data_IF_935316163145
#
_entry.id   IF_935316163145
#
_cell.length_a   1.000
_cell.length_b   1.000
_cell.length_c   1.000
_cell.angle_alpha   90.00
_cell.angle_beta   90.00
_cell.angle_gamma   90.00
#
_symmetry.space_group_name_H-M   'P 1'
#
loop_
_entity.id
_entity.type
_entity.pdbx_description
1 polymer ?
#
# COMPACT_ATOMS: atom_id res chain seq x y z
N UNK A 1 19.79 -8.08 -2.00
CA UNK A 1 20.87 -7.20 -0.64
C UNK A 1 22.29 -7.46 -1.23
N UNK A 2 23.00 -8.63 -1.58
CA UNK A 2 24.07 -9.43 -1.78
C UNK A 2 24.99 -8.97 -2.59
N UNK A 3 24.18 -8.62 -4.01
CA UNK A 3 24.50 -7.95 -5.33
C UNK A 3 24.73 -6.84 -4.91
N UNK A 4 23.93 -5.70 -4.02
CA UNK A 4 23.98 -4.37 -3.47
C UNK A 4 24.76 -3.62 -3.04
N UNK A 5 25.75 -5.22 -1.77
CA UNK A 5 26.44 -4.91 -0.84
C UNK A 5 27.92 -4.10 -1.26
N UNK A 6 28.29 -4.16 -2.54
CA UNK A 6 29.76 -3.76 -3.11
C UNK A 6 29.54 -2.19 -3.38
N UNK A 7 28.47 -1.91 -3.38
CA UNK A 7 28.17 -0.40 -3.56
C UNK A 7 27.32 0.52 -1.84
N UNK A 8 27.41 -0.38 -1.06
CA UNK A 8 27.00 0.16 0.06
C UNK A 8 28.49 1.78 0.31
N UNK A 9 27.64 2.84 0.71
CA UNK A 9 28.79 3.89 1.32
C UNK A 9 28.52 3.53 2.60
N UNK A 10 29.80 4.67 3.03
CA UNK A 10 29.81 4.23 4.77
C UNK A 10 28.49 4.60 5.48
N UNK A 11 28.44 4.03 6.20
CA UNK A 11 26.69 4.08 6.46
C UNK A 11 26.79 5.11 7.71
N UNK A 12 25.85 5.74 7.41
CA UNK A 12 25.18 7.49 8.06
C UNK A 12 24.65 6.61 9.27
N UNK A 13 24.91 7.90 10.61
CA UNK A 13 24.25 7.77 11.83
C UNK A 13 22.54 6.98 11.70
N UNK A 14 22.50 5.96 13.02
CA UNK A 14 21.51 5.99 13.18
C UNK A 14 20.35 6.88 13.46
N UNK A 15 19.38 6.10 13.05
CA UNK A 15 18.16 7.33 13.26
C UNK A 15 16.60 6.19 13.71
N UNK A 16 16.14 6.70 14.94
CA UNK A 16 15.02 6.08 15.46
C UNK A 16 13.78 5.62 14.43
N UNK A 17 13.28 4.36 14.39
CA UNK A 17 11.95 4.33 13.68
C UNK A 17 10.43 4.93 14.12
N UNK A 18 10.55 5.31 15.64
CA UNK A 18 9.39 5.32 16.50
C UNK A 18 8.45 4.49 16.59
N UNK A 19 9.12 2.94 15.92
CA UNK A 19 8.21 1.55 16.18
C UNK A 19 9.45 0.56 16.51
N UNK A 20 8.95 -0.40 16.72
CA UNK A 20 9.57 -1.75 17.10
C UNK A 20 9.12 -2.62 15.73
N UNK A 21 10.26 -2.93 15.23
CA UNK A 21 10.05 -4.01 14.41
C UNK A 21 10.77 -5.26 14.25
N UNK A 22 10.73 -5.63 15.52
CA UNK A 22 11.70 -7.23 15.64
C UNK A 22 12.12 -8.37 14.77
N UNK A 23 10.79 -8.51 13.53
CA UNK A 23 11.15 -9.28 12.50
C UNK A 23 11.80 -8.63 11.67
N UNK A 24 12.22 -7.49 11.78
CA UNK A 24 12.90 -6.96 10.83
C UNK A 24 14.74 -6.74 11.03
N UNK A 25 15.20 -6.94 12.26
CA UNK A 25 16.22 -6.87 12.19
C UNK A 25 17.20 -7.47 11.32
N UNK A 26 18.03 -6.36 10.94
CA UNK A 26 19.42 -7.13 10.07
C UNK A 26 18.96 -6.85 8.88
N UNK A 27 17.65 -6.12 8.11
CA UNK A 27 17.26 -6.53 7.04
C UNK A 27 17.46 -4.86 5.99
N UNK A 28 17.57 -5.20 4.92
CA UNK A 28 17.61 -3.79 4.65
C UNK A 28 16.37 -3.52 3.23
N UNK A 29 16.22 -2.54 3.32
CA UNK A 29 14.97 -1.70 2.15
C UNK A 29 15.35 -0.77 1.43
N UNK A 30 14.95 -1.03 -0.25
CA UNK A 30 14.94 0.23 -1.09
C UNK A 30 13.70 1.02 -0.43
N UNK A 31 14.14 2.27 -0.44
CA UNK A 31 12.91 3.66 -0.09
C UNK A 31 13.17 4.47 -0.63
N UNK A 32 11.90 5.24 -1.53
CA UNK A 32 12.21 6.50 -1.87
C UNK A 32 12.30 8.03 -0.64
N UNK A 33 13.17 8.96 -1.11
CA UNK A 33 13.01 9.93 -0.89
C UNK A 33 11.77 10.99 -0.15
N UNK A 34 11.92 11.70 0.64
CA UNK A 34 11.08 12.84 0.80
C UNK A 34 10.81 13.61 -0.16
N UNK A 35 9.72 13.93 -1.09
CA UNK A 35 8.97 15.09 -1.79
C UNK A 35 10.37 14.22 -3.32
N UNK A 36 10.67 13.06 -3.90
CA UNK A 36 11.24 12.92 -4.57
C UNK A 36 10.43 12.37 -5.13
N UNK A 37 10.62 11.90 -6.89
CA UNK A 37 9.38 11.29 -7.40
C UNK A 37 10.15 10.30 -8.45
N UNK A 38 8.85 9.14 -8.70
CA UNK A 38 9.67 7.74 -8.99
C UNK A 38 9.94 7.60 -10.17
N UNK A 39 9.52 9.09 -11.05
CA UNK A 39 10.44 9.09 -12.34
C UNK A 39 11.57 9.67 -12.83
N UNK A 40 11.99 10.42 -11.89
CA UNK A 40 13.38 10.34 -12.11
C UNK A 40 14.28 9.17 -11.19
N UNK A 41 14.11 8.18 -10.51
CA UNK A 41 14.79 7.21 -10.26
C UNK A 41 15.44 6.60 -11.62
N UNK A 42 15.22 6.24 -12.66
CA UNK A 42 15.78 5.54 -13.98
C UNK A 42 17.14 6.58 -14.17
N UNK A 43 16.68 7.80 -13.92
CA UNK A 43 18.14 8.88 -14.85
C UNK A 43 18.83 9.21 -13.61
N UNK A 44 18.41 9.23 -12.25
CA UNK A 44 18.97 9.66 -10.95
C UNK A 44 19.15 9.02 -9.79
N UNK A 45 19.02 8.00 -9.59
CA UNK A 45 18.65 6.74 -8.35
C UNK A 45 19.21 7.73 -6.87
N UNK A 46 20.65 7.88 -7.64
CA UNK A 46 21.56 7.98 -5.82
C UNK A 46 20.42 9.02 -5.09
N UNK A 47 19.63 10.14 -5.93
CA UNK A 47 19.36 11.14 -4.98
C UNK A 47 18.03 11.11 -4.90
N UNK A 48 17.66 9.66 -5.27
CA UNK A 48 15.66 9.57 -5.58
C UNK A 48 15.41 8.35 -4.60
N UNK A 49 16.11 7.88 -4.47
CA UNK A 49 15.82 6.62 -3.21
C UNK A 49 17.16 5.94 -3.11
N UNK A 50 16.88 5.69 -1.66
CA UNK A 50 18.00 4.96 -0.93
C UNK A 50 17.88 3.70 -0.20
N UNK A 51 18.98 2.93 -0.04
CA UNK A 51 19.24 1.39 0.56
C UNK A 51 19.19 1.82 2.36
N UNK A 52 18.16 1.19 2.80
CA UNK A 52 18.29 1.33 4.40
C UNK A 52 18.80 0.32 5.23
N UNK A 53 19.22 0.17 6.18
CA UNK A 53 19.56 -0.97 6.98
C UNK A 53 18.59 -0.97 8.73
N UNK A 54 18.91 -2.19 9.24
CA UNK A 54 17.42 -1.74 10.38
C UNK A 54 18.26 -2.64 11.12
N UNK A 55 18.42 -1.95 12.10
CA UNK A 55 19.74 -2.80 13.41
C UNK A 55 18.99 -4.06 14.10
N UNK A 56 20.32 -4.27 14.84
CA UNK A 56 19.79 -5.74 15.56
C UNK A 56 19.16 -5.54 16.50
N UNK A 57 18.36 -4.76 17.22
CA UNK A 57 17.30 -3.59 18.18
C UNK A 57 16.18 -3.86 17.86
N UNK A 58 15.85 -3.78 15.89
CA UNK A 58 14.77 -3.67 15.26
C UNK A 58 13.79 -2.56 15.65
N UNK A 59 14.58 -1.53 16.15
CA UNK A 59 14.11 -0.07 16.82
C UNK A 59 14.69 0.87 15.63
N UNK A 60 15.83 1.03 15.11
CA UNK A 60 16.59 2.50 14.01
C UNK A 60 16.52 1.76 13.42
N UNK A 61 16.98 2.77 12.56
CA UNK A 61 17.57 2.75 10.84
C UNK A 61 18.65 3.46 10.51
N UNK A 62 19.04 3.16 9.60
CA UNK A 62 20.42 3.95 9.25
C UNK A 62 20.42 3.58 7.54
N UNK A 63 21.10 5.14 6.58
CA UNK A 63 21.12 4.91 4.83
C UNK A 63 22.52 4.63 5.25
N UNK A 64 22.30 3.06 4.22
CA UNK A 64 23.79 2.28 3.53
C UNK A 64 24.30 3.20 2.05
N UNK A 65 23.16 3.85 1.50
CA UNK A 65 23.61 3.64 0.10
C UNK A 65 22.16 5.14 -0.15
N UNK A 66 22.62 5.77 -0.92
CA UNK A 66 21.66 6.74 -1.87
C UNK A 66 21.33 7.80 -0.87
N UNK A 67 19.90 8.36 -1.37
CA UNK A 67 19.16 9.69 -0.58
C UNK A 67 20.85 11.14 -0.19
N UNK A 68 21.22 10.56 -1.55
CA UNK A 68 22.67 12.22 -1.27
C UNK A 68 22.02 13.43 -1.46
N UNK A 69 22.99 14.14 -0.58
CA UNK A 69 22.70 15.95 -0.23
C UNK A 69 21.58 16.31 0.94
N UNK A 70 21.88 15.12 1.65
CA UNK A 70 21.40 15.36 2.98
C UNK A 70 19.98 15.27 2.50
N UNK A 71 19.17 14.48 1.71
CA UNK A 71 17.89 14.01 1.50
C UNK A 71 17.53 12.95 2.37
N UNK A 72 16.39 12.78 3.25
CA UNK A 72 16.01 11.33 3.96
C UNK A 72 14.66 10.49 3.16
N UNK A 73 14.48 9.53 3.67
CA UNK A 73 13.41 8.22 3.26
C UNK A 73 12.15 9.33 3.61
N UNK A 74 11.12 8.61 2.66
CA UNK A 74 9.86 9.57 2.73
C UNK A 74 8.98 10.01 4.58
N UNK A 75 8.06 10.83 4.20
CA UNK A 75 7.55 11.52 5.74
C UNK A 75 7.05 9.81 6.46
N UNK A 76 6.02 8.60 5.33
CA UNK A 76 5.59 7.77 5.41
C UNK A 76 6.33 6.42 6.27
N UNK A 77 7.40 6.59 6.40
CA UNK A 77 8.49 5.81 6.31
C UNK A 77 8.43 4.63 7.69
N UNK A 78 7.55 5.16 9.13
CA UNK A 78 7.07 4.53 10.44
C UNK A 78 6.05 3.67 9.76
N UNK A 79 4.95 4.09 8.72
CA UNK A 79 3.58 3.55 7.87
C UNK A 79 4.59 2.15 8.02
N UNK A 80 5.26 2.36 6.65
CA UNK A 80 6.13 1.56 5.43
C UNK A 80 6.72 -0.03 6.34
N UNK A 81 7.67 0.48 7.29
CA UNK A 81 8.20 -0.45 8.65
C UNK A 81 7.20 -1.32 9.09
N UNK A 82 6.41 -0.55 10.01
CA UNK A 82 5.16 -1.34 10.79
C UNK A 82 4.43 -2.56 9.70
N UNK A 83 3.85 -2.21 7.78
CA UNK A 83 3.17 -2.40 7.60
C UNK A 83 4.32 -3.98 6.50
N UNK A 84 5.40 -3.49 6.56
CA UNK A 84 6.46 -4.33 6.20
C UNK A 84 6.67 -5.47 7.24
N UNK A 85 6.97 -5.26 8.74
CA UNK A 85 6.93 -6.31 9.40
C UNK A 85 5.51 -7.19 9.19
N UNK A 86 4.08 -6.34 9.41
CA UNK A 86 2.65 -7.30 9.67
C UNK A 86 2.24 -8.32 8.67
N UNK A 87 2.89 -7.36 7.58
CA UNK A 87 3.10 -8.31 5.59
C UNK A 87 4.03 -9.52 5.80
N UNK A 88 5.26 -9.09 6.19
CA UNK A 88 6.24 -10.22 6.80
C UNK A 88 5.61 -11.55 7.37
N UNK A 89 5.18 -11.01 8.21
CA UNK A 89 4.37 -12.29 9.21
C UNK A 89 2.93 -12.84 8.78
N UNK A 90 1.95 -11.80 8.46
CA UNK A 90 1.31 -12.76 7.83
C UNK A 90 1.24 -13.36 6.51
N UNK A 91 2.67 -13.33 5.98
CA UNK A 91 2.75 -14.14 4.42
C UNK A 91 3.51 -15.21 4.76
N UNK A 92 4.47 -14.87 5.51
CA UNK A 92 5.68 -15.95 6.01
C UNK A 92 6.48 -15.90 5.11
N UNK A 93 6.77 -14.15 4.88
CA UNK A 93 7.91 -13.11 4.12
C UNK A 93 7.75 -13.50 2.59
N UNK A 94 6.63 -14.17 2.18
CA UNK A 94 6.38 -14.05 0.87
C UNK A 94 6.03 -12.45 0.40
N UNK A 95 5.12 -11.01 1.04
CA UNK A 95 5.21 -9.90 0.73
C UNK A 95 6.00 -8.90 0.49
N UNK A 96 6.67 -8.86 0.20
CA UNK A 96 8.05 -7.66 0.18
C UNK A 96 8.10 -6.29 0.11
N UNK A 97 7.09 -5.88 -1.21
CA UNK A 97 6.80 -4.75 -1.64
C UNK A 97 5.59 -3.72 -0.67
N UNK A 98 6.05 -2.90 -0.13
CA UNK A 98 4.94 -1.68 0.15
C UNK A 98 4.86 -0.59 -0.86
N UNK A 99 4.02 -0.29 -1.24
CA UNK A 99 3.49 0.51 -2.41
C UNK A 99 2.38 1.68 -1.92
N UNK A 100 2.91 2.99 -1.80
CA UNK A 100 2.06 4.00 -1.38
C UNK A 100 1.83 4.97 -2.64
N UNK A 101 0.32 5.74 -2.87
CA UNK A 101 0.64 6.46 -3.87
C UNK A 101 -1.09 7.21 -3.07
N UNK A 102 -0.72 8.67 -3.59
CA UNK A 102 -1.96 9.68 -4.21
C UNK A 102 -3.27 9.30 -4.79
N UNK A 103 -3.67 8.18 -4.53
CA UNK A 103 -5.15 7.75 -5.72
C UNK A 103 -6.17 8.97 -6.10
N UNK A 104 -6.17 10.18 -6.89
CA UNK A 104 -7.18 10.99 -6.71
C UNK A 104 -8.82 10.39 -6.92
N UNK A 105 -9.17 9.48 -7.59
CA UNK A 105 -10.32 8.90 -7.58
C UNK A 105 -10.74 8.22 -6.79
N UNK A 106 -9.95 7.25 -5.91
CA UNK A 106 -10.34 6.80 -4.83
C UNK A 106 -10.64 7.59 -3.49
N UNK A 107 -9.47 8.71 -3.48
CA UNK A 107 -9.45 9.94 -2.51
C UNK A 107 -11.03 10.57 -2.90
N UNK A 108 -11.39 10.88 -3.70
CA UNK A 108 -12.61 11.84 -4.37
C UNK A 108 -13.57 10.78 -3.68
N UNK A 109 -13.80 9.61 -3.83
CA UNK A 109 -14.54 8.23 -3.25
C UNK A 109 -14.87 8.78 -1.43
N UNK A 110 -13.69 9.10 -0.61
CA UNK A 110 -13.74 8.72 0.67
C UNK A 110 -14.08 10.08 1.11
N UNK A 111 -14.92 11.23 0.10
CA UNK A 111 -15.85 12.33 0.43
C UNK A 111 -16.93 11.79 0.20
N UNK A 112 -17.57 11.02 -0.43
CA UNK A 112 -19.06 10.47 -0.53
C UNK A 112 -19.84 9.61 -0.11
N UNK A 113 -18.74 8.37 0.74
CA UNK A 113 -19.24 7.17 0.59
C UNK A 113 -18.91 6.91 2.27
N UNK A 114 -19.43 6.11 3.07
CA UNK A 114 -19.18 5.54 4.39
C UNK A 114 -17.70 4.65 4.38
N UNK A 115 -17.07 5.36 5.48
CA UNK A 115 -15.45 4.89 5.19
C UNK A 115 -15.70 3.25 6.13
N UNK A 116 -16.39 2.46 5.25
CA UNK A 116 -16.30 1.18 6.10
C UNK A 116 -15.28 0.25 5.25
N UNK A 117 -14.74 -0.91 4.82
CA UNK A 117 -14.40 -1.76 4.31
C UNK A 117 -15.52 -2.18 3.39
N UNK A 118 -16.32 -2.59 3.94
CA UNK A 118 -17.57 -2.98 3.24
C UNK A 118 -17.77 -2.03 2.22
N UNK A 119 -18.11 -0.77 2.55
CA UNK A 119 -19.00 -0.18 0.96
C UNK A 119 -17.77 0.10 0.42
N UNK A 120 -16.31 0.49 0.77
CA UNK A 120 -15.56 0.13 -0.17
C UNK A 120 -15.24 -0.82 -1.12
N UNK A 121 -14.71 -2.06 -0.48
CA UNK A 121 -14.85 -3.40 -1.55
C UNK A 121 -15.90 -3.51 -2.31
N UNK A 122 -17.66 -3.48 -1.84
CA UNK A 122 -18.55 -3.56 -2.93
C UNK A 122 -18.37 -2.39 -3.82
N UNK A 123 -18.40 -1.29 -3.87
CA UNK A 123 -18.14 -0.34 -4.69
C UNK A 123 -16.66 -0.51 -5.51
N UNK A 124 -16.14 -0.65 -5.01
CA UNK A 124 -14.63 -1.04 -6.02
C UNK A 124 -15.36 -2.85 -6.85
N UNK A 125 -15.43 -3.62 -6.18
CA UNK A 125 -15.96 -4.94 -7.15
C UNK A 125 -16.88 -4.31 -8.07
N UNK A 126 -17.81 -3.77 -7.97
CA UNK A 126 -18.88 -3.74 -8.73
C UNK A 126 -19.19 -2.80 -9.83
N UNK A 127 -17.80 -1.89 -9.83
CA UNK A 127 -16.85 -0.82 -10.72
C UNK A 127 -16.54 -1.76 -11.80
N UNK A 128 -15.81 -3.05 -11.96
CA UNK A 128 -14.68 -3.62 -12.71
C UNK A 128 -14.82 -4.94 -12.46
N UNK A 129 -14.59 -5.64 -13.63
CA UNK A 129 -14.80 -7.20 -13.55
C UNK A 129 -13.49 -7.85 -13.20
N UNK A 130 -12.51 -6.96 -13.00
CA UNK A 130 -11.30 -7.67 -12.41
C UNK A 130 -10.96 -7.76 -11.07
N UNK A 131 -11.69 -6.81 -10.60
CA UNK A 131 -11.73 -6.18 -8.89
C UNK A 131 -11.24 -7.57 -7.58
N UNK A 132 -12.84 -8.54 -8.58
CA UNK A 132 -12.90 -9.77 -7.06
C UNK A 132 -11.84 -10.71 -7.45
N UNK A 133 -11.18 -10.41 -8.08
CA UNK A 133 -10.48 -11.32 -9.07
C UNK A 133 -8.29 -10.79 -8.55
N UNK A 134 -8.53 -9.49 -8.51
CA UNK A 134 -6.59 -8.96 -8.16
C UNK A 134 -7.58 -8.38 -6.51
N UNK A 135 -8.34 -8.60 -5.76
CA UNK A 135 -8.22 -8.43 -4.24
C UNK A 135 -9.40 -9.08 -4.18
N UNK A 136 -9.72 -10.25 -3.66
CA UNK A 136 -10.79 -11.10 -3.59
C UNK A 136 -10.77 -10.62 -1.87
N UNK A 137 -9.73 -10.09 -1.31
CA UNK A 137 -9.84 -10.11 0.72
C UNK A 137 -10.61 -8.64 0.66
N UNK A 138 -10.73 -7.99 -0.58
CA UNK A 138 -11.28 -6.77 -0.07
C UNK A 138 -10.30 -5.55 0.02
N UNK A 139 -10.87 -4.54 0.41
CA UNK A 139 -9.83 -3.55 0.80
C UNK A 139 -10.09 -2.98 2.36
N UNK A 140 -8.99 -3.03 3.27
CA UNK A 140 -9.40 -1.90 4.66
C UNK A 140 -9.52 -0.60 3.88
N UNK A 141 -10.28 0.10 5.39
CA UNK A 141 -10.11 1.40 5.41
C UNK A 141 -10.06 2.08 6.65
N UNK A 142 -9.26 2.95 6.71
CA UNK A 142 -8.56 3.82 7.46
C UNK A 142 -9.38 5.11 7.80
N UNK A 143 -9.93 5.78 8.61
CA UNK A 143 -10.42 7.24 8.69
C UNK A 143 -9.24 8.26 8.81
N UNK A 144 -9.72 9.11 8.38
CA UNK A 144 -8.80 10.58 8.25
C UNK A 144 -7.81 10.75 10.10
N UNK A 145 -6.46 10.51 9.43
CA UNK A 145 -5.70 10.84 10.55
C UNK A 145 -4.47 11.58 10.12
N UNK A 146 -3.80 12.08 11.05
CA UNK A 146 -2.55 12.80 10.58
C UNK A 146 -1.43 11.73 10.18
N UNK A 147 -0.86 11.92 9.18
CA UNK A 147 -0.22 11.19 8.09
C UNK A 147 1.70 11.20 8.85
N UNK A 148 2.21 10.33 8.21
CA UNK A 148 3.57 10.49 9.35
C UNK A 148 3.89 9.60 10.50
N UNK A 149 2.39 9.91 11.58
CA UNK A 149 3.09 9.66 12.49
C UNK A 149 2.42 8.25 12.77
N UNK A 150 2.80 7.67 14.28
CA UNK A 150 2.56 6.26 14.83
C UNK A 150 1.41 5.71 14.42
N UNK A 151 0.39 6.68 15.08
CA UNK A 151 -0.90 6.19 15.02
C UNK A 151 -1.66 5.89 13.80
N UNK A 152 -1.23 6.48 12.46
CA UNK A 152 -1.87 6.04 11.63
C UNK A 152 -0.82 4.97 10.91
N UNK A 153 0.46 4.72 11.50
CA UNK A 153 0.96 3.48 11.13
C UNK A 153 0.17 2.35 11.82
N UNK A 154 -0.10 2.39 13.14
CA UNK A 154 -0.80 1.38 13.76
C UNK A 154 -2.31 0.77 13.44
N UNK A 155 -2.79 2.39 12.78
CA UNK A 155 -4.39 1.43 12.23
C UNK A 155 -3.92 0.53 10.97
N UNK A 156 -3.35 1.31 10.03
CA UNK A 156 -2.96 0.73 8.83
C UNK A 156 -2.18 -0.68 8.87
N UNK A 157 -1.61 -1.22 9.97
CA UNK A 157 -0.52 -2.20 9.76
C UNK A 157 -1.86 -3.23 10.54
N UNK A 158 -2.97 -2.86 11.60
CA UNK A 158 -4.27 -3.90 11.78
C UNK A 158 -4.80 -4.18 10.53
N UNK A 159 -4.69 -3.28 9.41
CA UNK A 159 -5.95 -3.49 8.19
C UNK A 159 -5.10 -4.96 7.37
N UNK A 160 -3.82 -4.46 7.54
CA UNK A 160 -2.90 -4.83 6.72
C UNK A 160 -2.27 -6.60 7.10
N UNK A 161 -3.03 -6.88 8.56
CA UNK A 161 -2.88 -8.19 8.64
C UNK A 161 -3.85 -8.96 7.72
N UNK A 162 -4.74 -8.31 7.54
CA UNK A 162 -6.16 -8.78 6.85
C UNK A 162 -6.25 -8.46 5.28
N UNK A 163 -5.86 -7.15 4.49
CA UNK A 163 -5.82 -6.61 3.54
C UNK A 163 -4.80 -6.60 3.27
N UNK A 164 -4.70 -6.67 1.42
CA UNK A 164 -3.57 -6.52 0.72
C UNK A 164 -3.29 -4.99 0.06
N UNK A 165 -4.82 -4.32 0.92
CA UNK A 165 -4.81 -2.73 0.24
C UNK A 165 -5.33 -1.75 1.60
N UNK A 166 -4.84 -0.59 2.05
CA UNK A 166 -5.62 0.07 2.97
C UNK A 166 -5.83 1.34 2.44
N UNK A 167 -6.66 1.64 2.37
CA UNK A 167 -7.54 3.03 1.96
C UNK A 167 -7.32 4.11 3.09
N UNK A 168 -6.35 5.06 2.79
CA UNK A 168 -6.66 6.46 3.93
C UNK A 168 -7.10 7.75 3.67
N UNK A 169 -8.14 7.73 4.44
CA UNK A 169 -9.04 8.59 3.88
C UNK A 169 -9.03 9.94 3.49
N UNK A 170 -8.99 10.61 2.44
CA UNK A 170 -8.56 11.74 2.08
C UNK A 170 -7.14 11.90 1.89
N UNK A 171 -6.10 11.09 1.33
CA UNK A 171 -4.97 11.01 1.75
C UNK A 171 -4.30 10.11 0.44
N UNK A 172 -4.70 8.74 0.39
CA UNK A 172 -4.63 7.97 -0.94
C UNK A 172 -4.58 6.27 -0.62
N UNK A 173 -3.59 5.13 -1.10
CA UNK A 173 -4.00 4.09 -0.53
C UNK A 173 -2.58 3.45 -0.68
N UNK A 174 -2.26 2.55 0.55
CA UNK A 174 -1.42 1.42 0.59
C UNK A 174 -1.19 0.47 0.48
N UNK A 175 -0.76 -0.38 -0.50
CA UNK A 175 -0.75 -1.69 -1.23
C UNK A 175 0.65 -2.29 -0.89
N UNK A 176 0.23 -3.95 -0.43
CA UNK A 176 1.42 -4.45 -0.34
C UNK A 176 1.17 -6.18 -1.68
N UNK A 177 2.40 -6.19 -2.00
CA UNK A 177 3.16 -7.42 -3.09
C UNK A 177 4.23 -7.92 -2.85
N UNK A 178 4.32 -9.52 -3.44
CA UNK A 178 5.31 -10.05 -3.71
C UNK A 178 6.63 -9.60 -4.19
N UNK A 179 5.99 -8.46 -4.97
CA UNK A 179 7.17 -8.45 -6.19
C UNK A 179 6.19 -6.61 -6.36
N UNK A 180 7.32 -6.07 -7.27
CA UNK A 180 6.61 -4.52 -7.49
C UNK A 180 5.74 -4.69 -9.11
N UNK A 181 5.62 -5.28 -9.99
CA UNK A 181 4.67 -5.51 -10.65
C UNK A 181 3.34 -6.34 -10.17
N UNK A 182 3.32 -6.67 -9.13
CA UNK A 182 2.15 -7.09 -8.63
C UNK A 182 1.51 -6.11 -7.79
N UNK A 183 2.31 -5.40 -6.60
CA UNK A 183 1.74 -4.15 -6.17
C UNK A 183 1.44 -3.27 -6.88
N UNK A 184 1.97 -2.83 -8.03
CA UNK A 184 1.95 -1.51 -8.84
C UNK A 184 0.29 -2.07 -9.54
N UNK A 185 0.17 -3.15 -9.64
CA UNK A 185 -0.92 -3.52 -10.53
C UNK A 185 -2.49 -3.87 -9.78
N UNK A 186 -2.03 -3.99 -8.33
CA UNK A 186 -3.27 -3.94 -7.22
C UNK A 186 -3.90 -2.54 -6.96
N UNK A 187 -2.74 -1.27 -6.79
CA UNK A 187 -3.13 0.00 -6.90
C UNK A 187 -3.67 0.30 -8.11
N UNK A 188 -3.53 -0.01 -9.10
CA UNK A 188 -3.84 0.30 -10.48
C UNK A 188 -4.95 0.07 -10.57
N UNK A 189 -5.21 -1.43 -10.38
CA UNK A 189 -7.00 -2.20 -10.78
C UNK A 189 -7.48 -1.07 -9.38
N UNK A 190 -7.70 -0.84 -7.95
CA UNK A 190 -8.36 -0.40 -7.45
C UNK A 190 -8.42 1.45 -7.56
N UNK A 191 -7.36 2.07 -8.01
CA UNK A 191 -7.41 3.32 -8.62
C UNK A 191 -8.63 3.54 -10.42
N UNK A 192 -8.56 2.43 -10.70
CA UNK A 192 -9.71 2.38 -12.18
C UNK A 192 -10.30 2.48 -11.79
N UNK A 193 -11.01 1.20 -11.05
CA UNK A 193 -12.55 0.97 -10.43
C UNK A 193 -12.53 2.26 -9.60
N UNK A 194 -12.12 2.68 -9.08
CA UNK A 194 -12.59 4.61 -8.68
C UNK A 194 -12.80 4.86 -9.42
N UNK A 195 -11.90 5.52 -10.08
CA UNK A 195 -12.32 6.31 -11.09
C UNK A 195 -13.62 6.04 -12.15
N UNK A 196 -13.64 4.49 -12.58
CA UNK A 196 -15.26 4.38 -13.22
C UNK A 196 -16.27 4.77 -12.08
N UNK A 197 -16.56 4.55 -11.09
CA UNK A 197 -17.16 4.65 -9.50
C UNK A 197 -17.11 6.14 -9.95
N UNK A 198 -16.17 6.97 -10.13
CA UNK A 198 -16.60 8.07 -9.57
C UNK A 198 -17.14 9.18 -10.93
N UNK A 199 -16.62 8.30 -12.04
CA UNK A 199 -17.60 8.83 -13.33
C UNK A 199 -19.11 8.14 -13.44
N UNK A 200 -19.23 7.63 -13.44
CA UNK A 200 -20.74 6.74 -12.97
C UNK A 200 -21.96 7.86 -12.08
N UNK A 201 -21.25 8.35 -10.77
CA UNK A 201 -21.89 8.98 -9.74
C UNK A 201 -21.89 10.32 -10.14
N UNK A 202 -20.84 10.77 -10.53
CA UNK A 202 -20.77 12.46 -11.81
C UNK A 202 -21.76 12.71 -12.40
N UNK A 203 -22.01 11.67 -13.48
CA UNK A 203 -22.74 11.67 -14.30
C UNK A 203 -24.32 12.25 -14.02
N UNK A 204 -24.62 12.53 -12.83
CA UNK A 204 -25.76 12.62 -12.32
C UNK A 204 -27.32 11.29 -13.15
N UNK A 205 -26.84 10.33 -13.50
CA UNK A 205 -28.16 9.69 -14.10
C UNK A 205 -28.48 8.40 -13.13
N UNK A 206 -29.26 8.15 -12.59
CA UNK A 206 -29.81 6.34 -11.81
C UNK A 206 -28.58 5.61 -12.81
N UNK A 207 -28.04 4.74 -11.92
CA UNK A 207 -27.15 3.83 -11.80
C UNK A 207 -28.23 1.73 -12.05
N UNK A 208 -28.52 2.29 -13.50
CA UNK A 208 -29.55 1.25 -14.64
C UNK A 208 -29.04 -0.18 -13.96
N UNK A 209 -27.88 -0.72 -13.76
CA UNK A 209 -26.94 -2.26 -13.46
C UNK A 209 -26.05 -1.72 -12.87
N UNK A 210 -25.79 -3.23 -12.29
CA UNK A 210 -24.41 -3.37 -11.80
C UNK A 210 -24.11 -4.76 -11.92
N UNK A 211 -22.36 -4.96 -11.36
CA UNK A 211 -22.42 -6.71 -11.37
C UNK A 211 -22.84 -6.70 -9.70
N UNK A 212 -23.45 -7.75 -9.70
CA UNK A 212 -24.21 -8.23 -8.55
C UNK A 212 -23.42 -9.19 -8.10
N UNK A 213 -23.78 -9.59 -6.51
CA UNK A 213 -23.66 -10.72 -5.92
C UNK A 213 -23.23 -12.11 -6.72
N UNK A 214 -24.18 -12.52 -7.00
CA UNK A 214 -24.57 -13.46 -7.63
C UNK A 214 -23.31 -13.87 -8.92
N UNK A 215 -22.76 -12.58 -9.92
CA UNK A 215 -22.27 -12.31 -10.81
C UNK A 215 -20.59 -12.27 -10.26
N UNK A 216 -20.65 -11.72 -9.18
CA UNK A 216 -19.10 -11.97 -8.39
C UNK A 216 -18.55 -12.87 -7.90
N UNK A 217 -19.40 -14.35 -7.39
CA UNK A 217 -19.21 -15.22 -7.23
C UNK A 217 -18.94 -16.00 -8.53
N UNK A 218 -20.15 -15.99 -9.66
CA UNK A 218 -19.24 -16.50 -10.63
C UNK A 218 -18.06 -16.14 -11.75
N UNK A 219 -17.19 -15.04 -11.46
CA UNK A 219 -16.00 -14.33 -11.62
C UNK A 219 -15.59 -15.10 -11.14
N UNK A 220 -15.27 -15.47 -9.55
CA UNK A 220 -14.29 -15.75 -8.26
C UNK A 220 -14.17 -17.62 -8.57
N UNK A 221 -15.64 -17.93 -8.58
CA UNK A 221 -15.72 -19.18 -9.15
C UNK A 221 -14.95 -19.98 -10.45
N UNK A 222 -14.74 -19.19 -11.51
CA UNK A 222 -13.98 -19.02 -12.36
C UNK A 222 -12.87 -18.85 -12.62
N UNK A 223 -12.40 -18.44 -12.14
CA UNK A 223 -10.79 -17.51 -11.29
C UNK A 223 -10.03 -18.38 -10.45
N UNK A 224 -10.93 -19.44 -9.94
CA UNK A 224 -10.34 -20.39 -8.59
C UNK A 224 -9.66 -19.05 -7.58
N UNK A 225 -10.46 -18.22 -7.71
CA UNK A 225 -10.24 -17.21 -6.34
C UNK A 225 -11.41 -17.29 -5.34
N UNK A 226 -11.29 -16.74 -3.69
CA UNK A 226 -12.13 -17.07 -2.61
C UNK A 226 -12.31 -15.77 -1.78
N UNK A 227 -13.54 -14.94 -2.35
CA UNK A 227 -14.44 -13.76 -2.09
C UNK A 227 -14.22 -13.42 -0.77
N UNK A 228 -13.98 -12.71 0.16
CA UNK A 228 -14.30 -12.22 1.48
C UNK A 228 -16.08 -12.40 1.62
N UNK A 229 -16.51 -13.44 2.00
CA UNK A 229 -18.32 -13.76 2.16
C UNK A 229 -18.96 -12.45 3.04
N UNK A 230 -17.74 -11.74 3.72
CA UNK A 230 -18.64 -10.69 4.73
C UNK A 230 -18.93 -9.30 3.68
N UNK A 231 -18.12 -9.65 2.37
CA UNK A 231 -18.55 -8.18 1.81
C UNK A 231 -19.95 -8.46 0.72
N UNK A 232 -20.45 -9.60 0.74
CA UNK A 232 -21.73 -10.01 0.13
C UNK A 232 -22.97 -9.79 0.74
N UNK A 233 -24.07 -9.43 0.45
CA UNK A 233 -25.11 -9.72 0.56
C UNK A 233 -26.10 -8.55 0.93
#
# INVERSE_FOLDING_TARGET
VEQCRPFFTAPREWNSMGVQADNLKGEYFITTGSGKFLRNVQDDPEHNIGIVEINDAGDSWRIVWGLENGARPTSEFPSHFMNHSVRKAATNGAYRVIYHAHTPNLIAMTYIMPLTARDFTRALWQSATECPVVFPGGVGVVPWMVPGGADIALATSKLMKEYDAAVWAHHGLFVSGPDFDTAFGLMHTIEKAAEIYMKVVSSGRPVLQTIRDADLQTIADEFGVKLNQAFLG
#
